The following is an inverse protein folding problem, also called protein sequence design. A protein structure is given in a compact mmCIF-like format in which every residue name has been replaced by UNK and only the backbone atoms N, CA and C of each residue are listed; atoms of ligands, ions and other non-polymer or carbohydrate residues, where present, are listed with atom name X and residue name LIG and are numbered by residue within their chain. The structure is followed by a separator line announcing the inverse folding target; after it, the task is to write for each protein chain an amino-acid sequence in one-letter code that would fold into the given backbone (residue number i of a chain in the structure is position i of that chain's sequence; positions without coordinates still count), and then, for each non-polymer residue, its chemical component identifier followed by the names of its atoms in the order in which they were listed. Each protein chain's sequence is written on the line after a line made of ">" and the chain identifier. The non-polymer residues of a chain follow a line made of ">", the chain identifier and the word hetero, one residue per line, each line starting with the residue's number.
data_IF_238072189733
#
_entry.id   IF_238072189733
#
_cell.length_a   1.000
_cell.length_b   1.000
_cell.length_c   1.000
_cell.angle_alpha   90.00
_cell.angle_beta   90.00
_cell.angle_gamma   90.00
#
_symmetry.space_group_name_H-M   'P 1'
#
loop_
_entity.id
_entity.type
_entity.pdbx_description
1 polymer ?
#
# COMPACT_ATOMS: atom_id res chain seq x y z
N UNK A 1 4.79 16.79 -7.75
CA UNK A 1 3.74 16.91 -8.56
C UNK A 1 2.69 16.77 -7.87
N UNK A 2 2.07 15.72 -7.62
CA UNK A 2 0.68 15.07 -6.93
C UNK A 2 0.54 16.07 -5.59
N UNK A 3 1.37 16.61 -4.85
CA UNK A 3 1.12 17.24 -4.12
C UNK A 3 0.72 18.72 -4.09
N UNK A 4 1.30 19.45 -5.19
CA UNK A 4 1.29 20.93 -5.52
C UNK A 4 -0.46 20.58 -6.57
N UNK A 5 -0.89 19.27 -7.17
CA UNK A 5 -1.58 19.57 -7.92
C UNK A 5 -3.22 19.50 -6.70
N UNK A 6 -2.97 18.52 -5.76
CA UNK A 6 -3.74 18.06 -4.55
C UNK A 6 -4.04 19.53 -4.03
N UNK A 7 -2.67 20.32 -3.48
CA UNK A 7 -3.22 21.36 -2.76
C UNK A 7 -3.55 22.77 -3.60
N UNK A 8 -3.53 22.79 -4.97
CA UNK A 8 -4.18 23.77 -5.79
C UNK A 8 -5.52 22.56 -6.30
N UNK A 9 -6.26 21.80 -5.43
CA UNK A 9 -7.54 21.11 -5.53
C UNK A 9 -7.61 20.52 -6.74
N UNK A 10 -7.02 20.38 -7.35
CA UNK A 10 -6.93 19.58 -8.35
C UNK A 10 -7.33 17.85 -8.34
N UNK A 11 -8.01 16.98 -9.14
CA UNK A 11 -8.11 16.07 -9.22
C UNK A 11 -8.47 14.96 -10.03
N UNK A 12 -8.20 13.32 -10.25
CA UNK A 12 -8.30 12.59 -11.43
C UNK A 12 -9.58 11.89 -11.28
N UNK A 13 -10.28 11.52 -12.70
CA UNK A 13 -11.05 10.30 -12.57
C UNK A 13 -10.90 9.10 -12.68
N UNK A 14 -9.55 9.18 -13.29
CA UNK A 14 -9.08 7.65 -13.13
C UNK A 14 -7.33 7.49 -12.66
N UNK A 15 -7.37 6.57 -11.74
CA UNK A 15 -5.94 5.93 -11.83
C UNK A 15 -5.03 6.41 -12.64
N UNK A 16 -4.87 5.92 -14.25
CA UNK A 16 -3.89 6.23 -15.57
C UNK A 16 -4.25 7.55 -15.93
N UNK A 17 -5.11 8.43 -15.72
CA UNK A 17 -4.94 9.97 -15.73
C UNK A 17 -4.13 10.46 -14.53
N UNK A 18 -4.29 10.33 -13.14
CA UNK A 18 -3.11 10.66 -12.16
C UNK A 18 -2.09 10.12 -12.48
N UNK A 19 -1.90 8.98 -12.80
CA UNK A 19 -0.34 8.71 -13.12
C UNK A 19 0.44 9.47 -14.26
N UNK A 20 -0.84 9.88 -15.44
CA UNK A 20 -0.20 10.64 -16.41
C UNK A 20 0.16 12.12 -16.22
N UNK A 21 -0.63 12.33 -15.32
CA UNK A 21 -0.31 13.78 -15.16
C UNK A 21 0.59 14.02 -14.12
N UNK A 22 1.40 13.09 -13.74
CA UNK A 22 2.53 12.79 -12.39
C UNK A 22 3.63 12.94 -13.90
N UNK A 23 4.00 12.19 -14.68
CA UNK A 23 5.00 11.55 -15.77
C UNK A 23 4.53 11.41 -17.02
N UNK A 24 3.87 11.45 -17.50
CA UNK A 24 3.28 11.33 -18.91
C UNK A 24 2.66 10.09 -19.09
N UNK A 25 3.12 9.57 -20.63
CA UNK A 25 3.09 8.35 -21.03
C UNK A 25 3.87 7.43 -20.59
N UNK A 26 4.98 8.43 -19.81
CA UNK A 26 6.28 7.26 -19.24
C UNK A 26 5.40 6.66 -18.38
N UNK A 27 4.84 7.01 -17.10
CA UNK A 27 4.56 6.64 -15.93
C UNK A 27 3.02 5.98 -16.19
N UNK A 28 2.43 5.85 -17.23
CA UNK A 28 1.36 4.89 -17.65
C UNK A 28 1.81 3.78 -18.39
N UNK A 29 2.90 3.91 -19.21
CA UNK A 29 3.94 2.75 -19.85
C UNK A 29 4.61 1.93 -18.85
N UNK A 30 4.98 2.39 -17.48
CA UNK A 30 5.53 1.58 -16.33
C UNK A 30 4.17 0.28 -15.47
N UNK A 31 3.18 0.85 -15.77
CA UNK A 31 1.76 -0.45 -15.53
C UNK A 31 2.27 -1.70 -16.79
N UNK A 32 2.80 -0.97 -18.12
CA UNK A 32 2.71 -2.35 -19.11
C UNK A 32 3.93 -3.01 -19.12
N UNK A 33 4.74 -2.68 -18.41
CA UNK A 33 6.42 -2.98 -18.58
C UNK A 33 6.71 -3.78 -17.07
N UNK A 34 7.34 -4.76 -17.04
CA UNK A 34 8.29 -5.04 -15.89
C UNK A 34 9.11 -4.35 -15.26
N UNK A 35 9.44 -4.34 -14.14
CA UNK A 35 10.84 -3.35 -13.33
C UNK A 35 12.04 -3.85 -14.29
N UNK A 36 12.75 -5.15 -14.86
CA UNK A 36 13.84 -5.19 -15.23
C UNK A 36 13.97 -5.22 -16.25
N UNK A 37 12.74 -5.17 -17.49
CA UNK A 37 12.76 -4.67 -18.78
C UNK A 37 13.06 -3.40 -19.15
N UNK A 38 12.21 -2.32 -17.82
CA UNK A 38 12.85 -1.15 -17.77
C UNK A 38 14.08 -0.26 -17.49
N UNK A 39 14.84 -1.16 -16.65
CA UNK A 39 15.92 -0.97 -15.93
C UNK A 39 17.31 -1.19 -17.23
N UNK A 40 17.04 -2.78 -17.75
CA UNK A 40 17.52 -2.81 -18.71
C UNK A 40 17.79 -1.68 -19.72
N UNK A 41 16.52 -1.05 -20.31
CA UNK A 41 16.31 -0.48 -21.38
C UNK A 41 17.12 1.13 -20.78
N UNK A 42 16.59 1.23 -19.04
CA UNK A 42 17.89 2.42 -19.03
C UNK A 42 19.20 1.72 -19.04
N UNK A 43 19.78 1.49 -19.39
CA UNK A 43 21.08 0.68 -19.01
C UNK A 43 21.75 0.05 -18.21
N UNK A 44 21.12 -0.29 -17.35
CA UNK A 44 21.61 -0.97 -16.07
C UNK A 44 21.30 -2.58 -16.44
N UNK A 45 22.79 -3.32 -15.78
CA UNK A 45 23.17 -4.46 -15.88
C UNK A 45 22.42 -5.02 -14.86
N UNK A 46 22.07 -6.47 -16.26
CA UNK A 46 21.46 -8.02 -15.08
C UNK A 46 21.58 -8.26 -13.76
N UNK A 47 22.96 -8.11 -13.57
CA UNK A 47 24.14 -8.29 -12.47
C UNK A 47 23.41 -7.33 -11.30
N UNK A 48 23.28 -6.37 -11.88
CA UNK A 48 23.12 -4.82 -10.55
C UNK A 48 21.22 -4.96 -10.47
N UNK A 49 20.69 -5.39 -11.57
CA UNK A 49 18.83 -6.02 -11.32
C UNK A 49 18.84 -6.76 -10.20
N UNK A 50 19.83 -8.07 -10.35
CA UNK A 50 19.47 -9.33 -9.64
C UNK A 50 19.68 -9.67 -8.40
N UNK A 51 21.43 -8.51 -7.91
CA UNK A 51 22.08 -8.42 -6.89
C UNK A 51 21.86 -7.23 -5.73
N UNK A 52 20.83 -5.68 -6.29
CA UNK A 52 20.11 -4.85 -5.77
C UNK A 52 18.80 -4.60 -5.52
N UNK A 53 18.27 -4.49 -7.24
CA UNK A 53 17.03 -4.22 -7.40
C UNK A 53 16.00 -5.64 -7.00
N UNK A 54 16.53 -6.58 -6.84
CA UNK A 54 15.24 -7.93 -7.06
C UNK A 54 15.54 -8.17 -5.25
N UNK A 55 16.56 -7.60 -4.54
CA UNK A 55 16.59 -7.77 -3.18
C UNK A 55 15.84 -6.46 -2.32
N UNK A 56 15.35 -5.68 -3.00
CA UNK A 56 14.68 -4.19 -2.94
C UNK A 56 13.42 -4.74 -2.69
N UNK A 57 13.18 -5.53 -3.78
CA UNK A 57 11.79 -5.54 -4.41
C UNK A 57 11.22 -7.00 -3.52
N UNK A 58 12.11 -7.74 -2.87
CA UNK A 58 12.01 -9.09 -2.24
C UNK A 58 11.53 -8.36 -0.76
N UNK A 59 11.93 -7.56 0.18
CA UNK A 59 11.86 -6.84 0.97
C UNK A 59 10.34 -5.87 1.08
N UNK A 60 10.16 -5.19 -0.29
CA UNK A 60 9.01 -4.39 -0.16
C UNK A 60 7.94 -5.04 -0.50
N UNK A 61 7.66 -5.72 -1.76
CA UNK A 61 6.68 -6.30 -2.24
C UNK A 61 7.14 -7.69 -2.33
N UNK A 62 8.13 -8.84 -1.91
CA UNK A 62 7.86 -9.98 -1.64
C UNK A 62 7.77 -10.80 -2.79
N UNK A 63 8.17 -9.93 -4.27
CA UNK A 63 8.34 -10.30 -5.20
C UNK A 63 9.28 -9.77 -5.89
N UNK A 64 9.63 -10.81 -7.25
CA UNK A 64 10.64 -10.61 -8.10
C UNK A 64 10.73 -9.19 -8.93
N UNK A 65 11.90 -9.12 -9.79
CA UNK A 65 11.62 -8.23 -10.72
C UNK A 65 11.10 -8.38 -11.94
N UNK A 66 10.22 -9.41 -11.92
CA UNK A 66 9.09 -9.29 -13.64
C UNK A 66 7.93 -9.17 -12.93
N UNK A 67 7.61 -7.77 -11.68
CA UNK A 67 6.39 -7.30 -11.73
C UNK A 67 6.65 -5.68 -12.50
N UNK A 68 5.71 -4.87 -12.19
CA UNK A 68 5.21 -3.96 -13.38
C UNK A 68 6.23 -2.82 -12.60
N UNK A 69 6.73 -1.85 -13.69
CA UNK A 69 7.81 -1.11 -13.36
C UNK A 69 7.88 0.16 -12.37
N UNK A 70 6.45 0.28 -12.53
CA UNK A 70 5.80 1.37 -11.63
C UNK A 70 5.96 1.08 -9.80
N UNK A 71 5.43 0.16 -9.80
CA UNK A 71 5.69 -0.90 -8.11
C UNK A 71 7.16 -0.89 -8.13
N UNK A 72 7.91 -1.44 -9.18
CA UNK A 72 9.52 -1.38 -9.34
C UNK A 72 10.37 0.40 -8.42
N UNK A 73 9.48 1.10 -9.35
CA UNK A 73 10.03 2.45 -9.14
C UNK A 73 9.78 2.93 -7.30
N UNK A 74 8.24 2.66 -6.98
CA UNK A 74 7.97 3.14 -5.42
C UNK A 74 8.27 1.94 -4.32
N UNK A 75 8.90 0.72 -5.05
CA UNK A 75 9.76 -0.32 -4.24
C UNK A 75 11.44 0.62 -4.02
N UNK A 76 11.65 1.33 -5.00
CA UNK A 76 13.51 1.55 -5.01
C UNK A 76 13.55 3.14 -4.39
N UNK A 77 12.65 3.74 -4.29
CA UNK A 77 12.17 5.21 -3.45
C UNK A 77 12.23 4.78 -2.51
N UNK A 78 11.60 3.82 -1.32
CA UNK A 78 11.84 3.12 -0.56
C UNK A 78 13.41 2.43 0.08
N UNK A 79 14.72 2.83 -1.22
CA UNK A 79 15.80 2.27 -0.51
C UNK A 79 16.63 3.86 -0.22
N UNK A 80 16.01 4.76 -0.83
CA UNK A 80 16.42 6.11 -0.57
C UNK A 80 17.01 6.44 1.01
N UNK A 81 18.05 7.33 1.34
CA UNK A 81 18.35 8.01 2.97
C UNK A 81 17.42 9.06 2.71
N UNK A 82 17.03 9.33 4.19
CA UNK A 82 16.26 10.46 4.70
C UNK A 82 14.86 10.02 4.95
N UNK A 83 14.27 9.08 4.68
CA UNK A 83 13.35 8.40 5.47
C UNK A 83 13.03 8.44 6.68
N UNK A 84 11.65 8.59 6.93
CA UNK A 84 11.79 9.05 8.05
C UNK A 84 10.59 8.30 9.06
N UNK A 85 10.53 8.26 10.64
CA UNK A 85 9.06 7.38 10.97
C UNK A 85 8.50 8.11 11.74
N UNK A 86 7.54 8.17 12.29
CA UNK A 86 6.59 9.08 13.37
C UNK A 86 7.08 8.47 14.60
N UNK A 87 7.46 9.36 15.38
CA UNK A 87 7.87 9.40 16.90
C UNK A 87 6.59 8.19 17.91
N UNK A 88 6.55 7.40 18.77
CA UNK A 88 5.57 6.21 18.85
C UNK A 88 5.44 5.57 17.97
N UNK A 89 5.75 5.16 16.41
CA UNK A 89 5.46 4.07 15.53
C UNK A 89 4.82 5.14 14.43
N UNK A 90 5.16 4.37 13.05
CA UNK A 90 3.59 4.97 12.49
C UNK A 90 2.27 4.75 12.50
N UNK A 91 1.77 3.34 13.38
CA UNK A 91 0.35 3.51 13.58
C UNK A 91 -0.13 4.81 14.64
N UNK A 92 0.38 5.84 14.97
CA UNK A 92 -0.21 6.93 14.99
C UNK A 92 -0.64 7.43 13.90
N UNK A 93 0.00 7.59 12.71
CA UNK A 93 -0.55 8.29 11.27
C UNK A 93 -2.02 7.93 11.19
N UNK A 94 -2.75 6.69 11.38
CA UNK A 94 -4.35 6.58 11.41
C UNK A 94 -5.15 6.83 11.95
N UNK A 95 -4.45 6.97 13.57
CA UNK A 95 -5.50 7.71 14.54
C UNK A 95 -5.34 8.71 14.48
N UNK A 96 -3.85 9.50 14.34
CA UNK A 96 -3.94 11.08 13.93
C UNK A 96 -4.96 11.75 13.34
N UNK A 97 -4.86 11.13 12.33
CA UNK A 97 -6.14 11.08 11.35
C UNK A 97 -7.24 11.12 11.32
N UNK A 98 -7.84 10.21 12.13
CA UNK A 98 -9.12 9.91 12.52
C UNK A 98 -9.46 11.19 13.46
N UNK A 99 -8.54 11.51 14.53
CA UNK A 99 -8.83 12.56 15.30
C UNK A 99 -8.70 13.81 14.99
N UNK A 100 -7.75 14.60 13.52
CA UNK A 100 -8.06 15.34 13.14
C UNK A 100 -9.35 15.60 12.70
N UNK A 101 -9.96 14.20 11.61
CA UNK A 101 -10.72 14.51 11.44
C UNK A 101 -12.24 14.78 12.10
N UNK A 102 -12.37 14.12 13.16
CA UNK A 102 -13.20 14.33 14.24
C UNK A 102 -14.06 13.16 13.61
N UNK A 103 -13.57 12.06 13.33
CA UNK A 103 -14.07 11.40 12.43
C UNK A 103 -15.05 10.32 13.58
N UNK A 104 -16.15 10.07 13.45
CA UNK A 104 -17.11 8.86 13.64
C UNK A 104 -16.71 7.37 13.57
N UNK A 105 -15.86 6.98 14.48
CA UNK A 105 -15.76 5.35 13.92
C UNK A 105 -16.56 4.49 14.69
N UNK A 106 -16.69 3.92 13.75
CA UNK A 106 -18.09 2.71 13.93
C UNK A 106 -17.37 1.46 13.87
N UNK A 107 -17.06 0.80 14.75
CA UNK A 107 -15.89 -1.01 14.55
C UNK A 107 -17.42 -1.80 14.10
N UNK A 108 -17.43 -2.46 12.82
CA UNK A 108 -18.18 -3.26 12.58
C UNK A 108 -17.81 -3.30 10.78
N UNK A 109 -18.20 -4.58 10.21
CA UNK A 109 -18.12 -4.72 9.39
C UNK A 109 -18.90 -4.77 7.98
N UNK A 110 -18.60 -3.80 7.29
CA UNK A 110 -19.51 -3.91 5.82
C UNK A 110 -19.75 -5.04 5.53
N UNK A 111 -20.84 -5.16 5.02
CA UNK A 111 -21.77 -6.23 4.67
C UNK A 111 -22.45 -6.21 2.99
N UNK A 112 -23.07 -5.10 3.02
CA UNK A 112 -23.75 -4.30 1.55
C UNK A 112 -23.64 -3.03 1.29
N UNK A 113 -23.68 -2.31 -0.01
CA UNK A 113 -24.02 -1.13 -0.36
C UNK A 113 -25.37 -1.17 -1.05
N UNK A 114 -26.57 -0.58 -1.21
CA UNK A 114 -26.84 -0.41 -2.20
C UNK A 114 -27.89 1.12 -2.58
N UNK A 115 -27.74 1.68 -3.31
CA UNK A 115 -28.58 2.60 -3.93
C UNK A 115 -29.89 2.40 -3.65
N UNK A 116 -30.29 3.81 -2.92
CA UNK A 116 -31.50 3.80 -2.50
C UNK A 116 -32.34 5.47 -3.14
N UNK A 117 -33.31 5.64 -3.58
CA UNK A 117 -33.78 7.13 -4.48
C UNK A 117 -35.04 7.56 -3.23
N UNK A 118 -34.49 8.87 -3.02
CA UNK A 118 -35.76 9.23 -1.98
C UNK A 118 -36.14 10.90 -2.95
N UNK A 119 -37.53 11.11 -2.66
CA UNK A 119 -38.01 12.31 -3.03
C UNK A 119 -36.77 13.40 -2.63
N UNK A 120 -36.15 14.50 -3.14
CA UNK A 120 -36.13 15.77 -2.34
C UNK A 120 -37.11 16.67 -2.14
N UNK A 121 -36.32 17.56 -1.12
CA UNK A 121 -37.25 18.71 -0.84
C UNK A 121 -38.37 19.51 -1.89
N UNK A 122 -37.79 19.23 -3.09
CA UNK A 122 -38.16 20.24 -4.61
C UNK A 122 -38.80 19.15 -5.55
N UNK A 123 -38.84 18.02 -5.12
CA UNK A 123 -39.41 16.61 -5.85
C UNK A 123 -38.82 15.89 -6.54
N UNK A 124 -37.24 16.54 -6.76
CA UNK A 124 -36.28 15.79 -7.26
C UNK A 124 -35.66 14.74 -6.51
N UNK A 125 -35.46 13.86 -7.33
CA UNK A 125 -35.30 11.89 -6.96
C UNK A 125 -33.71 12.56 -5.91
N UNK A 126 -33.54 12.24 -5.14
CA UNK A 126 -31.97 12.40 -4.29
C UNK A 126 -31.50 10.86 -4.32
N UNK A 127 -30.13 10.75 -4.56
CA UNK A 127 -29.57 9.11 -4.77
C UNK A 127 -29.04 9.10 -3.30
N UNK A 128 -29.37 7.65 -2.53
CA UNK A 128 -28.34 7.77 -1.09
C UNK A 128 -28.06 6.72 -1.42
N UNK A 129 -27.20 6.07 -0.77
CA UNK A 129 -26.79 4.57 -0.34
C UNK A 129 -26.81 3.94 1.07
N UNK A 130 -27.56 2.90 1.32
CA UNK A 130 -27.54 2.36 2.32
C UNK A 130 -26.55 1.31 2.55
N UNK A 131 -25.80 1.42 3.49
CA UNK A 131 -24.71 0.79 3.75
C UNK A 131 -24.68 0.13 5.12
N UNK A 132 -25.32 -1.35 5.16
CA UNK A 132 -25.36 -2.49 5.60
C UNK A 132 -23.61 -2.76 6.75
N UNK A 133 -23.90 -3.11 7.94
CA UNK A 133 -22.90 -3.97 8.31
C UNK A 133 -23.11 -4.25 9.71
N UNK A 134 -22.29 -5.12 9.99
CA UNK A 134 -22.37 -6.23 11.45
C UNK A 134 -21.32 -5.00 12.51
N UNK A 135 -21.88 -5.16 13.42
CA UNK A 135 -21.43 -4.14 14.91
C UNK A 135 -20.92 -5.92 15.91
N UNK A 136 -20.04 -5.29 17.02
CA UNK A 136 -20.31 -6.25 17.83
C UNK A 136 -21.81 -6.39 18.87
N UNK A 137 -22.70 -5.32 18.82
CA UNK A 137 -24.47 -5.36 18.72
C UNK A 137 -25.21 -5.96 17.86
N UNK A 138 -25.09 -6.36 16.44
CA UNK A 138 -25.63 -6.96 15.57
C UNK A 138 -25.90 -5.89 14.39
N UNK A 139 -26.21 -6.65 13.16
CA UNK A 139 -26.54 -6.20 12.25
C UNK A 139 -27.45 -5.17 12.31
N UNK A 140 -26.73 -3.70 11.45
CA UNK A 140 -27.34 -2.69 11.35
C UNK A 140 -27.09 -2.29 9.93
N UNK A 141 -27.56 -0.61 9.53
CA UNK A 141 -27.31 -0.02 8.32
C UNK A 141 -27.41 1.47 8.95
N UNK A 142 -26.99 2.06 7.93
CA UNK A 142 -27.70 3.57 7.82
C UNK A 142 -27.34 4.09 6.19
N UNK A 143 -27.60 5.25 6.04
CA UNK A 143 -27.80 6.02 4.74
C UNK A 143 -26.97 7.44 4.83
N UNK A 144 -26.38 7.11 3.28
CA UNK A 144 -25.26 8.13 3.30
C UNK A 144 -25.22 8.55 1.64
N UNK A 145 -25.08 10.23 1.03
CA UNK A 145 -25.21 10.68 0.11
C UNK A 145 -23.88 10.35 -0.65
N UNK A 146 -22.72 10.03 0.17
CA UNK A 146 -21.26 9.75 -0.32
C UNK A 146 -21.05 8.68 0.19
N UNK A 147 -20.37 7.36 -0.36
CA UNK A 147 -19.70 6.54 0.19
C UNK A 147 -17.97 6.21 -0.73
N UNK A 148 -16.85 6.57 -0.04
CA UNK A 148 -15.61 5.84 -0.33
C UNK A 148 -15.15 4.67 0.76
N UNK A 149 -14.83 3.48 -0.58
CA UNK A 149 -14.62 2.82 -0.14
C UNK A 149 -12.79 2.63 -0.25
N UNK A 150 -12.33 2.50 1.13
CA UNK A 150 -10.56 2.25 1.30
C UNK A 150 -10.69 0.46 1.10
N UNK A 151 -11.52 0.09 1.50
CA UNK A 151 -11.17 -1.89 1.70
C UNK A 151 -10.55 -2.29 0.09
N UNK A 152 -9.94 -3.38 -0.27
CA UNK A 152 -9.91 -4.03 -0.91
C UNK A 152 -10.89 -4.98 -1.32
N UNK A 153 -11.85 -4.59 -2.51
CA UNK A 153 -12.83 -5.12 -3.15
C UNK A 153 -12.89 -6.61 -4.28
N UNK A 154 -11.58 -7.13 -3.63
CA UNK A 154 -11.38 -8.45 -3.87
C UNK A 154 -12.22 -9.23 -3.35
N UNK A 155 -13.12 -10.39 -3.11
CA UNK A 155 -14.12 -11.49 -2.68
C UNK A 155 -13.26 -12.07 -1.53
N UNK A 156 -11.92 -12.47 -1.85
CA UNK A 156 -11.46 -12.62 -0.53
C UNK A 156 -10.92 -11.66 0.35
N UNK A 157 -11.12 -10.41 0.77
CA UNK A 157 -10.48 -9.14 1.12
C UNK A 157 -11.95 -8.65 1.72
N UNK A 158 -12.53 -7.55 1.22
CA UNK A 158 -13.70 -7.01 2.01
C UNK A 158 -15.12 -7.75 1.62
N UNK A 159 -15.46 -8.44 0.84
CA UNK A 159 -16.43 -9.62 0.70
C UNK A 159 -17.56 -8.62 0.66
N UNK A 160 -18.03 -7.29 -0.01
CA UNK A 160 -19.10 -6.33 0.29
C UNK A 160 -19.76 -6.83 -0.93
N UNK A 161 -21.46 -6.98 -0.92
CA UNK A 161 -22.44 -7.21 -1.37
C UNK A 161 -22.82 -5.58 -2.44
N UNK A 162 -22.63 -5.31 -3.68
CA UNK A 162 -23.36 -4.43 -4.03
C UNK A 162 -24.64 -4.96 -4.97
N UNK A 163 -25.53 -4.30 -4.32
CA UNK A 163 -27.11 -4.79 -4.78
C UNK A 163 -27.85 -3.48 -5.33
N UNK A 164 -28.23 -4.20 -6.20
CA UNK A 164 -29.49 -3.00 -6.84
C UNK A 164 -28.64 -2.38 -7.78
N UNK A 165 -27.42 -2.64 -8.18
CA UNK A 165 -26.84 -1.31 -9.26
C UNK A 165 -27.10 -1.71 -10.27
N UNK A 166 -27.69 -0.96 -11.48
CA UNK A 166 -27.70 -0.38 -13.03
C UNK A 166 -26.79 0.16 -13.53
N UNK A 167 -25.79 0.18 -14.32
CA UNK A 167 -25.00 -1.02 -14.10
C UNK A 167 -24.07 -1.92 -12.94
N UNK A 168 -24.22 -3.25 -12.98
CA UNK A 168 -23.55 -4.23 -11.41
C UNK A 168 -22.15 -3.60 -12.09
N UNK A 169 -21.63 -3.37 -10.26
CA UNK A 169 -20.78 -3.26 -10.00
C UNK A 169 -19.61 -4.07 -10.32
N UNK A 170 -18.88 -3.97 -11.15
CA UNK A 170 -17.88 -5.39 -11.64
C UNK A 170 -17.03 -5.69 -10.69
N UNK A 171 -16.69 -7.19 -10.61
CA UNK A 171 -15.86 -7.78 -9.98
C UNK A 171 -14.23 -7.65 -9.97
N UNK A 172 -13.46 -7.31 -9.21
CA UNK A 172 -12.16 -6.70 -9.01
C UNK A 172 -11.31 -7.78 -8.23
N UNK A 173 -11.15 -9.10 -9.17
CA UNK A 173 -9.76 -10.15 -9.23
C UNK A 173 -8.66 -9.46 -8.35
N UNK A 174 -8.39 -9.59 -7.08
CA UNK A 174 -7.35 -8.32 -6.97
C UNK A 174 -7.12 -9.87 -5.48
N UNK A 175 -5.93 -10.68 -6.37
CA UNK A 175 -4.86 -11.55 -5.49
C UNK A 175 -4.22 -10.77 -4.65
N UNK A 176 -4.07 -10.84 -3.47
CA UNK A 176 -2.86 -10.67 -2.92
C UNK A 176 -1.78 -11.66 -2.27
N UNK A 177 -0.45 -11.04 -2.02
CA UNK A 177 0.44 -11.87 -1.67
C UNK A 177 0.56 -11.87 0.18
N UNK A 178 0.08 -13.15 0.24
CA UNK A 178 0.64 -13.33 1.54
C UNK A 178 2.23 -12.81 2.54
N UNK A 179 2.40 -11.87 3.28
CA UNK A 179 3.70 -11.95 3.95
C UNK A 179 3.36 -11.87 5.21
N UNK A 180 4.61 -12.94 6.08
CA UNK A 180 4.66 -13.24 7.34
C UNK A 180 5.93 -12.66 7.90
N UNK A 181 5.19 -11.65 9.37
CA UNK A 181 6.78 -10.96 9.46
C UNK A 181 7.12 -11.34 10.98
N UNK A 182 8.07 -12.09 11.45
CA UNK A 182 8.43 -12.71 12.36
C UNK A 182 9.33 -12.46 13.23
N UNK A 183 9.02 -11.48 14.28
CA UNK A 183 9.54 -11.27 15.25
C UNK A 183 10.20 -11.84 16.18
N UNK A 184 11.75 -11.75 16.69
CA UNK A 184 12.36 -12.66 17.22
C UNK A 184 13.05 -11.96 18.36
N UNK A 185 13.18 -11.91 19.49
CA UNK A 185 13.83 -11.37 20.44
C UNK A 185 15.22 -12.42 20.92
N UNK A 186 16.12 -12.22 20.38
CA UNK A 186 17.34 -13.11 20.32
C UNK A 186 18.20 -12.52 19.80
N UNK A 187 19.51 -13.96 19.69
CA UNK A 187 21.03 -14.14 18.67
C UNK A 187 20.85 -14.44 17.68
N UNK A 188 21.34 -13.73 16.44
CA UNK A 188 21.05 -14.91 15.04
C UNK A 188 22.75 -15.73 15.47
N UNK A 189 22.12 -17.17 14.86
CA UNK A 189 23.71 -18.30 14.67
C UNK A 189 24.07 -17.45 13.33
N UNK A 190 25.20 -16.61 13.51
CA UNK A 190 26.52 -16.66 12.50
C UNK A 190 26.80 -17.24 11.23
N UNK A 191 27.09 -18.85 12.11
CA UNK A 191 27.41 -19.75 11.24
C UNK A 191 26.73 -19.78 10.00
N UNK A 192 25.25 -19.59 9.80
CA UNK A 192 24.19 -19.85 9.34
C UNK A 192 24.55 -19.09 8.04
N UNK A 193 25.34 -17.74 8.30
CA UNK A 193 25.50 -16.89 7.08
C UNK A 193 26.84 -16.73 6.37
N UNK A 194 27.88 -17.98 7.29
CA UNK A 194 29.02 -18.38 6.91
C UNK A 194 30.19 -17.51 7.73
N UNK A 195 30.40 -17.14 8.47
CA UNK A 195 31.26 -16.54 9.90
C UNK A 195 31.44 -17.92 11.07
N UNK A 196 32.63 -17.81 10.96
CA UNK A 196 33.32 -19.08 11.35
C UNK A 196 33.01 -18.17 13.31
N UNK A 197 33.55 -17.32 13.62
CA UNK A 197 33.80 -16.09 15.21
C UNK A 197 32.39 -14.99 14.79
N UNK A 198 31.32 -15.87 15.88
CA UNK A 198 30.03 -14.84 15.56
C UNK A 198 30.28 -13.26 16.04
N UNK A 199 31.83 -13.26 16.71
CA UNK A 199 31.93 -11.27 17.02
C UNK A 199 31.86 -11.15 15.52
N UNK A 200 32.56 -11.33 14.51
CA UNK A 200 32.83 -10.65 13.28
C UNK A 200 31.43 -10.44 12.32
N UNK A 201 30.30 -10.98 13.23
CA UNK A 201 28.96 -10.65 12.62
C UNK A 201 28.48 -9.63 13.02
N UNK A 202 28.72 -8.33 11.82
CA UNK A 202 27.99 -6.75 12.04
C UNK A 202 26.64 -6.28 11.24
N UNK A 203 26.31 -7.44 10.49
CA UNK A 203 24.95 -7.23 10.16
C UNK A 203 23.88 -6.60 10.49
N UNK A 204 23.76 -5.68 10.16
CA UNK A 204 21.81 -4.87 10.87
C UNK A 204 21.19 -5.74 9.82
N UNK A 205 21.17 -5.77 8.47
CA UNK A 205 20.06 -6.01 7.61
C UNK A 205 20.57 -7.34 6.80
N UNK A 206 19.74 -8.08 6.38
CA UNK A 206 19.68 -9.04 4.92
C UNK A 206 18.75 -9.17 4.18
N UNK A 207 18.96 -9.26 2.62
CA UNK A 207 18.16 -9.02 2.00
C UNK A 207 18.47 -10.54 1.20
N UNK A 208 17.17 -10.93 0.61
CA UNK A 208 17.69 -12.09 -0.46
C UNK A 208 17.58 -11.79 -2.32
N UNK A 209 18.59 -12.50 -2.67
CA UNK A 209 18.28 -12.69 -4.23
C UNK A 209 16.78 -13.51 -4.71
N UNK A 210 16.35 -13.47 -5.71
CA UNK A 210 15.22 -14.75 -5.83
C UNK A 210 15.71 -16.18 -5.88
N UNK A 211 15.42 -17.20 -5.08
CA UNK A 211 16.12 -18.42 -5.10
C UNK A 211 14.65 -18.73 -4.10
N UNK A 212 14.37 -20.05 -5.20
CA UNK A 212 13.18 -20.90 -4.61
C UNK A 212 13.34 -21.51 -3.16
N UNK A 213 14.69 -21.89 -2.55
CA UNK A 213 15.37 -22.72 -1.86
C UNK A 213 15.36 -21.68 -1.08
N UNK A 214 15.28 -20.65 -0.78
CA UNK A 214 15.33 -19.81 0.09
C UNK A 214 13.72 -19.58 1.27
N UNK A 215 13.55 -19.54 2.17
CA UNK A 215 12.47 -19.51 3.21
C UNK A 215 12.33 -18.14 3.55
N UNK A 216 13.16 -17.53 3.54
CA UNK A 216 13.48 -15.62 3.92
C UNK A 216 13.37 -15.20 2.65
N UNK A 217 12.59 -13.72 2.61
CA UNK A 217 12.75 -12.59 1.76
C UNK A 217 13.86 -11.76 2.27
N UNK A 218 13.91 -10.92 3.60
CA UNK A 218 14.82 -10.72 4.63
C UNK A 218 14.63 -10.76 6.21
N UNK A 219 16.05 -10.26 6.38
CA UNK A 219 16.18 -10.34 7.65
C UNK A 219 16.35 -9.09 8.41
N UNK A 220 16.53 -8.30 8.90
CA UNK A 220 17.01 -7.13 10.04
C UNK A 220 16.07 -7.20 11.17
N UNK A 221 17.23 -6.07 11.98
CA UNK A 221 17.24 -5.74 13.16
C UNK A 221 16.06 -4.36 13.26
N UNK A 222 15.05 -4.35 14.37
CA UNK A 222 14.17 -3.09 14.61
C UNK A 222 14.43 -2.76 16.19
N UNK A 223 14.45 -1.07 15.61
CA UNK A 223 14.90 -0.19 16.57
C UNK A 223 13.42 -0.09 17.45
N UNK A 224 13.36 0.27 18.98
CA UNK A 224 12.00 0.79 19.36
C UNK A 224 11.80 2.10 18.69
N UNK A 225 10.18 2.41 18.71
CA UNK A 225 9.72 3.46 18.30
C UNK A 225 9.61 4.26 19.48
N UNK A 226 10.01 4.79 20.18
CA UNK A 226 10.06 5.77 21.54
C UNK A 226 11.64 6.70 21.86
N UNK A 227 12.32 5.82 20.94
CA UNK A 227 14.02 6.44 20.84
C UNK A 227 14.40 7.02 20.29
N UNK A 228 14.96 8.22 20.70
CA UNK A 228 15.53 9.38 19.54
C UNK A 228 16.46 8.51 18.60
N UNK A 229 16.58 8.97 17.51
CA UNK A 229 17.30 8.02 16.40
C UNK A 229 19.11 7.66 16.81
N UNK A 230 19.34 6.28 16.79
CA UNK A 230 21.02 6.17 16.33
C UNK A 230 21.79 6.53 17.00
N UNK A 231 21.91 7.02 18.03
CA UNK A 231 23.06 7.13 19.08
C UNK A 231 23.15 5.90 19.66
N UNK A 232 24.07 5.43 19.02
CA UNK A 232 25.61 4.52 19.41
C UNK A 232 25.60 4.07 20.31
N UNK A 233 24.40 2.84 21.28
CA UNK A 233 24.52 1.80 22.10
C UNK A 233 24.79 0.58 21.51
N UNK A 234 25.87 0.46 21.31
CA UNK A 234 26.30 -1.15 20.79
C UNK A 234 24.98 -2.19 21.18
N UNK A 235 24.96 -2.71 19.83
CA UNK A 235 23.52 -3.95 20.32
C UNK A 235 24.06 -4.41 21.37
N UNK A 236 22.99 -4.41 22.35
CA UNK A 236 22.78 -6.16 23.49
C UNK A 236 22.70 -7.29 22.60
N UNK A 237 23.70 -8.47 23.08
CA UNK A 237 23.81 -9.34 22.19
C UNK A 237 22.34 -10.22 21.70
N UNK A 238 21.82 -9.88 22.23
CA UNK A 238 19.67 -10.12 22.14
C UNK A 238 19.83 -8.82 21.76
N UNK A 239 19.02 -8.58 20.12
CA UNK A 239 18.43 -7.67 19.55
C UNK A 239 16.67 -8.33 19.05
N UNK A 240 15.87 -7.40 18.86
CA UNK A 240 13.85 -7.79 18.04
C UNK A 240 15.08 -7.88 16.59
N UNK A 241 14.78 -8.76 15.81
CA UNK A 241 14.97 -9.34 14.30
C UNK A 241 13.35 -8.92 14.07
N UNK A 242 13.34 -8.89 12.97
CA UNK A 242 12.37 -9.24 11.60
C UNK A 242 12.70 -9.89 10.92
N UNK A 243 11.92 -10.90 10.66
CA UNK A 243 11.80 -11.87 9.52
C UNK A 243 10.65 -12.04 8.31
N UNK A 244 10.81 -10.97 7.37
CA UNK A 244 10.21 -11.72 5.84
C UNK A 244 10.13 -13.20 5.56
N UNK A 245 9.02 -13.51 5.12
CA UNK A 245 8.96 -15.12 4.71
C UNK A 245 7.47 -14.89 4.78
N UNK A 246 7.40 -15.98 3.55
CA UNK A 246 5.90 -16.25 2.67
C UNK A 246 5.25 -17.10 3.93
N UNK A 247 5.46 -17.94 4.42
CA UNK A 247 4.86 -18.68 5.25
C UNK A 247 5.41 -18.51 7.09
N UNK A 248 4.76 -19.54 7.69
CA UNK A 248 5.06 -19.27 9.46
C UNK A 248 6.69 -19.87 9.25
N UNK A 249 7.49 -19.68 9.75
CA UNK A 249 8.55 -20.18 9.54
C UNK A 249 9.01 -21.34 11.02
N UNK A 250 9.31 -22.61 10.33
CA UNK A 250 9.43 -23.76 11.63
C UNK A 250 9.91 -23.78 12.42
N UNK A 251 10.23 -24.45 13.86
CA UNK A 251 11.14 -24.45 14.49
C UNK A 251 12.39 -24.71 13.96
N UNK A 252 12.49 -25.76 13.02
CA UNK A 252 13.96 -26.39 12.71
C UNK A 252 14.44 -24.69 11.35
N UNK A 253 13.58 -23.89 11.11
CA UNK A 253 14.18 -22.70 9.99
C UNK A 253 14.47 -21.36 11.49
N UNK A 254 14.02 -21.63 12.54
CA UNK A 254 14.50 -20.67 13.12
C UNK A 254 15.40 -21.23 13.48
N UNK A 255 15.64 -22.12 14.53
CA UNK A 255 16.79 -23.12 14.44
C UNK A 255 18.33 -22.91 13.91
N UNK A 256 18.10 -22.52 12.83
CA UNK A 256 18.69 -22.43 11.48
C UNK A 256 19.23 -21.08 11.56
N UNK A 257 18.51 -20.37 11.74
CA UNK A 257 18.70 -18.51 12.07
C UNK A 257 19.25 -17.80 13.29
N UNK A 258 18.87 -18.46 14.16
CA UNK A 258 18.63 -18.06 15.70
C UNK A 258 19.75 -18.98 16.31
N UNK A 259 20.65 -18.68 17.30
CA UNK A 259 21.80 -19.56 18.42
C UNK A 259 20.66 -19.25 19.43
N UNK A 260 19.65 -18.56 20.05
CA UNK A 260 19.01 -18.67 20.94
C UNK A 260 18.05 -17.35 20.89
N UNK A 261 16.56 -17.31 21.24
CA UNK A 261 15.44 -16.33 21.48
C UNK A 261 14.82 -16.83 22.67
N UNK A 262 14.21 -15.31 23.40
CA UNK A 262 13.49 -15.55 24.45
C UNK A 262 12.21 -15.56 23.73
N UNK A 263 11.52 -14.74 22.66
CA UNK A 263 10.61 -14.51 22.34
C UNK A 263 10.02 -14.91 20.67
N UNK A 264 9.12 -15.13 20.56
CA UNK A 264 8.94 -15.25 18.90
C UNK A 264 7.53 -14.40 19.17
N UNK A 265 7.17 -13.36 17.78
CA UNK A 265 5.75 -13.00 17.60
C UNK A 265 5.96 -13.13 16.28
N UNK A 266 4.54 -13.64 15.51
CA UNK A 266 4.26 -13.92 14.34
C UNK A 266 3.21 -12.90 13.62
N UNK A 267 3.23 -12.19 12.81
CA UNK A 267 2.00 -11.34 12.25
C UNK A 267 1.96 -12.10 10.90
N UNK A 268 0.72 -12.81 10.42
CA UNK A 268 0.48 -12.68 8.91
C UNK A 268 -0.56 -11.52 8.69
N UNK A 269 -0.20 -11.50 6.91
CA UNK A 269 -1.23 -10.27 6.33
C UNK A 269 -1.06 -10.27 5.14
N UNK A 270 -2.21 -10.01 4.59
CA UNK A 270 -2.27 -9.71 2.83
C UNK A 270 -2.03 -8.30 2.31
N UNK A 271 -0.03 -8.58 1.94
CA UNK A 271 0.09 -7.20 2.21
C UNK A 271 -0.19 -6.53 1.09
N UNK A 272 -0.23 -6.76 -0.38
CA UNK A 272 -0.09 -6.16 -1.27
C UNK A 272 -0.52 -7.05 -3.24
N UNK A 273 -1.26 -6.47 -3.43
CA UNK A 273 -2.13 -7.16 -5.10
C UNK A 273 -0.27 -7.95 -5.15
N UNK A 274 -0.86 -9.47 -6.06
CA UNK A 274 -0.03 -9.82 -6.96
C UNK A 274 -0.06 -9.33 -8.24
N UNK A 275 1.61 -8.45 -8.45
CA UNK A 275 1.59 -7.90 -9.63
C UNK A 275 1.98 -8.49 -11.08
N UNK A 276 1.06 -8.11 -12.12
CA UNK A 276 1.91 -8.53 -13.28
C UNK A 276 1.33 -7.86 -14.59
N UNK A 277 2.20 -7.19 -15.17
CA UNK A 277 2.17 -6.69 -16.33
C UNK A 277 1.28 -7.33 -17.05
N UNK A 278 0.67 -6.80 -18.36
CA UNK A 278 -0.05 -5.71 -18.46
C UNK A 278 -1.05 -5.08 -17.10
N UNK A 279 -1.12 -4.14 -16.38
CA UNK A 279 -1.57 -3.75 -15.13
C UNK A 279 -3.02 -2.95 -15.72
N UNK A 280 -4.17 -2.73 -15.58
CA UNK A 280 -5.38 -2.02 -15.81
C UNK A 280 -5.87 -1.90 -14.37
N UNK A 281 -5.67 -0.43 -13.93
CA UNK A 281 -6.19 -0.25 -12.26
C UNK A 281 -7.72 -0.31 -12.58
N UNK A 282 -8.70 -0.43 -11.00
CA UNK A 282 -9.65 -0.66 -10.99
C UNK A 282 -10.52 0.99 -11.33
N UNK A 283 -11.57 1.38 -11.57
CA UNK A 283 -11.96 2.31 -11.45
C UNK A 283 -12.17 3.36 -10.43
N UNK A 284 -12.07 4.82 -9.94
CA UNK A 284 -12.09 5.40 -9.11
C UNK A 284 -12.99 5.91 -8.74
N UNK A 285 -14.25 6.38 -9.97
CA UNK A 285 -15.66 5.63 -9.63
C UNK A 285 -16.44 4.95 -10.16
N UNK A 286 -16.81 4.34 -8.98
CA UNK A 286 -18.04 3.22 -9.54
C UNK A 286 -19.36 3.43 -9.57
N UNK A 287 -19.95 4.59 -8.85
CA UNK A 287 -21.13 5.35 -9.41
C UNK A 287 -20.81 6.62 -9.13
N UNK A 288 -22.40 7.19 -8.96
CA UNK A 288 -21.93 9.23 -9.23
C UNK A 288 -21.75 8.99 -7.80
N UNK A 289 -22.00 8.94 -6.95
CA UNK A 289 -21.39 9.46 -5.31
C UNK A 289 -20.47 7.77 -4.71
N UNK A 290 -20.25 7.08 -5.50
CA UNK A 290 -19.36 5.86 -5.02
C UNK A 290 -18.01 5.85 -5.79
N UNK A 291 -17.32 5.66 -4.46
CA UNK A 291 -15.71 6.28 -5.08
C UNK A 291 -14.89 4.68 -4.11
N UNK A 292 -14.17 3.97 -5.31
CA UNK A 292 -13.42 3.02 -4.88
C UNK A 292 -11.79 3.74 -4.87
N UNK A 293 -11.11 3.95 -3.99
CA UNK A 293 -9.91 4.94 -3.41
C UNK A 293 -8.82 3.54 -3.71
N UNK A 294 -9.32 2.37 -2.37
CA UNK A 294 -7.79 1.88 -3.11
C UNK A 294 -7.97 0.51 -4.23
N UNK A 295 -8.44 1.10 -5.32
CA UNK A 295 -7.97 0.69 -6.49
C UNK A 295 -6.38 0.56 -7.07
N UNK A 296 -5.84 2.21 -6.38
CA UNK A 296 -4.36 2.93 -6.97
C UNK A 296 -3.64 1.60 -6.46
N UNK A 297 -3.99 0.72 -5.45
CA UNK A 297 -2.70 -0.04 -4.60
C UNK A 297 -2.57 -1.09 -6.14
N UNK A 298 -3.19 -1.07 -7.32
CA UNK A 298 -3.07 -1.75 -8.22
C UNK A 298 -1.74 -1.21 -9.22
N UNK A 299 -1.68 -0.10 -9.23
CA UNK A 299 -0.79 0.74 -9.38
C UNK A 299 1.27 0.67 -8.51
N UNK A 300 0.80 0.92 -7.63
CA UNK A 300 1.52 0.16 -6.43
C UNK A 300 0.83 0.47 -4.95
N UNK A 301 1.56 -0.46 -4.14
CA UNK A 301 0.76 -0.37 -2.78
C UNK A 301 1.87 0.38 -1.56
N UNK A 302 1.60 1.18 -0.90
CA UNK A 302 2.46 1.99 -0.45
C UNK A 302 1.66 2.98 0.72
N UNK A 303 1.65 3.50 2.03
CA UNK A 303 0.82 4.29 2.64
C UNK A 303 0.72 5.74 2.09
N UNK A 304 1.71 6.06 1.05
CA UNK A 304 1.88 7.20 0.36
C UNK A 304 0.66 6.97 -0.56
N UNK A 305 0.83 6.20 -1.38
CA UNK A 305 -0.23 5.08 -2.17
C UNK A 305 -1.73 5.81 -1.89
N UNK A 306 -1.43 5.44 -0.54
CA UNK A 306 -3.33 5.23 -0.17
C UNK A 306 -3.41 7.07 0.36
N UNK A 307 -2.46 7.15 0.66
CA UNK A 307 -2.76 9.21 1.00
C UNK A 307 -3.29 9.86 -0.10
N UNK A 308 -2.26 9.55 -1.20
CA UNK A 308 -2.78 9.97 -2.41
C UNK A 308 -4.19 9.79 -2.96
N UNK A 309 -4.95 8.63 -3.25
CA UNK A 309 -5.73 8.06 -3.16
C UNK A 309 -6.82 8.73 -2.20
N UNK A 310 -6.42 8.69 -1.26
CA UNK A 310 -7.76 9.40 -0.34
C UNK A 310 -7.87 10.98 -0.36
N UNK A 311 -6.73 11.75 -0.72
CA UNK A 311 -6.91 13.03 -1.16
C UNK A 311 -7.42 13.32 -2.65
N UNK A 312 -6.99 12.53 -3.47
CA UNK A 312 -7.61 12.60 -4.97
C UNK A 312 -9.54 12.32 -4.97
N UNK A 313 -9.93 11.25 -4.19
CA UNK A 313 -11.52 10.54 -4.11
C UNK A 313 -12.29 11.75 -3.61
N UNK A 314 -11.45 12.53 -2.16
CA UNK A 314 -11.97 13.43 -1.56
C UNK A 314 -12.57 14.39 -2.31
N UNK A 315 -11.37 15.05 -3.18
CA UNK A 315 -11.50 16.53 -4.19
C UNK A 315 -12.39 15.68 -5.29
N UNK A 316 -11.88 14.74 -5.88
CA UNK A 316 -13.26 14.06 -6.88
C UNK A 316 -14.32 14.76 -6.23
N UNK A 317 -14.32 13.93 -5.19
CA UNK A 317 -16.56 14.22 -4.34
C UNK A 317 -16.99 15.39 -4.40
N UNK A 318 -15.84 16.11 -3.58
CA UNK A 318 -15.86 17.82 -3.91
C UNK A 318 -16.87 18.31 -5.20
N UNK A 319 -15.58 18.03 -5.88
CA UNK A 319 -15.84 19.37 -7.17
C UNK A 319 -17.11 18.55 -8.07
N UNK A 320 -17.42 17.09 -7.81
CA UNK A 320 -18.39 16.48 -8.40
C UNK A 320 -19.90 17.02 -7.64
N UNK A 321 -19.58 17.06 -6.26
CA UNK A 321 -20.92 18.02 -5.61
C UNK A 321 -21.36 19.38 -5.68
N UNK A 322 -19.93 20.00 -6.22
CA UNK A 322 -20.29 21.28 -6.54
C UNK A 322 -20.25 21.90 -8.08
N UNK A 323 -20.55 20.71 -8.97
CA UNK A 323 -19.90 21.32 -10.36
C UNK A 323 -19.38 21.45 -10.62
N UNK A 324 -17.83 21.75 -9.82
CA UNK A 324 -16.56 22.11 -10.49
C UNK A 324 -15.54 21.21 -11.22
N UNK A 325 -16.30 21.02 -12.52
CA UNK A 325 -15.58 19.82 -13.46
C UNK A 325 -13.90 20.38 -13.96
N UNK A 326 -14.07 22.26 -14.21
CA UNK A 326 -12.85 22.47 -14.28
C UNK A 326 -11.34 22.16 -13.25
N UNK A 327 -11.66 21.46 -12.30
CA UNK A 327 -10.93 21.25 -11.45
C UNK A 327 -10.09 19.48 -11.81
N UNK A 328 -10.86 18.71 -12.43
CA UNK A 328 -11.14 17.33 -12.84
C UNK A 328 -9.99 17.15 -14.01
N UNK A 329 -9.50 16.62 -14.10
CA UNK A 329 -8.49 16.27 -14.78
C UNK A 329 -7.73 16.88 -15.90
N UNK A 330 -7.59 18.29 -15.46
CA UNK A 330 -7.12 19.34 -15.91
C UNK A 330 -5.69 18.74 -16.86
N UNK A 331 -5.48 19.22 -17.82
CA UNK A 331 -4.41 19.18 -18.49
C UNK A 331 -3.66 20.03 -18.52
N UNK A 332 -2.19 19.89 -18.51
CA UNK A 332 -1.06 20.72 -18.52
C UNK A 332 -0.99 21.91 -17.67
N UNK A 333 -1.09 20.64 -16.51
CA UNK A 333 -1.39 21.61 -15.10
C UNK A 333 0.42 21.53 -14.78
N UNK A 334 1.53 21.13 -15.22
CA UNK A 334 2.85 21.23 -14.86
C UNK A 334 2.89 22.72 -15.59
N UNK A 335 2.82 23.19 -16.59
CA UNK A 335 2.97 24.30 -17.20
C UNK A 335 2.19 25.66 -16.53
N UNK A 336 0.95 25.35 -16.74
CA UNK A 336 -0.17 25.97 -15.65
C UNK A 336 0.64 26.76 -14.36
N UNK A 337 0.94 25.75 -13.15
CA UNK A 337 1.10 26.23 -11.82
C UNK A 337 2.77 26.88 -12.30
N UNK A 338 3.22 26.51 -13.19
CA UNK A 338 5.00 27.23 -13.12
C UNK A 338 4.58 28.68 -13.17
N UNK A 339 3.72 29.33 -13.94
CA UNK A 339 3.03 30.49 -14.59
C UNK A 339 2.63 31.24 -13.53
N UNK A 340 1.84 30.74 -12.58
CA UNK A 340 1.12 31.02 -11.30
C UNK A 340 2.28 31.41 -9.72
N UNK A 341 3.63 31.21 -10.11
CA UNK A 341 4.85 31.38 -8.88
C UNK A 341 5.60 32.96 -9.46
#
# INVERSE_FOLDING_TARGET
>A
RIYRYQTHDYAFSSNERLLHALGGTDFTRMLNQTIDEAMQRAGFSQKFINEVVCPAMRVNYGQGVNINSFVGAVSLAGVESGLWSVKGGNKLVCTGLLYAAKADVIPGRVLSIEPKTRPGPAGDPVKLYHVTYNTTSGLTGETYDIVLIAAPLGRQMANIAFKNFQPPIPDFPNPYHQTVATFVHGRLNASFFGYQDPSAFRLDAIFTMENPKLFINSLGVVSPVEGGGADGTSPSPSAVWKVFSKEVLTKEQLGLLFASYDSVKVKKWLAYPRYSPPEKCPPVVLHDNLYYLNGLERAASAMEMSAIAAKNAALLAYHRWHGNADSIDQEDLHEKLKTEL
#
